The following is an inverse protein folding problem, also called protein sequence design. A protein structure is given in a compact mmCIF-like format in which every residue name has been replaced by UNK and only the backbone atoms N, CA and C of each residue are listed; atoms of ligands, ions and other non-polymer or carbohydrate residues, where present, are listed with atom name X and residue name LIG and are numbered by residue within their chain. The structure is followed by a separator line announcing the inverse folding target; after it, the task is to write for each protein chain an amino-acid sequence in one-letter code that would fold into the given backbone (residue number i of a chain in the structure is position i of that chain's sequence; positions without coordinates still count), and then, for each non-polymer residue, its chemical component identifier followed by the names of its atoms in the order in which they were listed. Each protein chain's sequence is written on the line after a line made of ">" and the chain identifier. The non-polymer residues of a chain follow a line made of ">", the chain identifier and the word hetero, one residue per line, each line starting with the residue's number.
data_IF_064068004803
#
_entry.id   IF_064068004803
#
_cell.length_a   1.000
_cell.length_b   1.000
_cell.length_c   1.000
_cell.angle_alpha   90.00
_cell.angle_beta   90.00
_cell.angle_gamma   90.00
#
_symmetry.space_group_name_H-M   'P 1'
#
loop_
_entity.id
_entity.type
_entity.pdbx_description
1 polymer ?
#
# COMPACT_ATOMS: atom_id res chain seq x y z
N UNK A 1 -9.76 13.08 18.46
CA UNK A 1 -9.67 11.64 18.13
C UNK A 1 -8.87 10.69 18.28
N UNK A 2 -8.91 9.57 19.21
CA UNK A 2 -7.64 8.59 19.67
C UNK A 2 -6.77 8.30 18.25
N UNK A 3 -5.66 7.80 18.19
CA UNK A 3 -5.11 7.10 17.64
C UNK A 3 -5.33 5.68 16.52
N UNK A 4 -5.98 5.31 17.71
CA UNK A 4 -6.68 4.05 17.57
C UNK A 4 -8.00 4.02 16.86
N UNK A 5 -8.64 4.54 16.82
CA UNK A 5 -10.34 4.95 16.48
C UNK A 5 -9.81 5.27 15.03
N UNK A 6 -8.39 6.58 14.60
CA UNK A 6 -8.53 6.90 13.26
C UNK A 6 -7.61 5.72 12.52
N UNK A 7 -6.67 5.11 12.80
CA UNK A 7 -6.18 3.67 12.55
C UNK A 7 -7.52 2.76 12.00
N UNK A 8 -8.43 2.16 12.78
CA UNK A 8 -9.24 1.42 12.46
C UNK A 8 -10.33 2.45 11.25
N UNK A 9 -10.95 3.44 11.46
CA UNK A 9 -11.15 3.90 10.24
C UNK A 9 -10.72 4.61 9.16
N UNK A 10 -9.53 4.44 9.15
CA UNK A 10 -8.72 4.32 7.20
C UNK A 10 -8.55 3.02 7.61
N UNK A 11 -8.57 1.89 8.40
CA UNK A 11 -8.30 0.58 7.77
C UNK A 11 -10.14 -0.23 7.01
N UNK A 12 -10.62 0.67 7.50
CA UNK A 12 -12.38 0.56 7.57
C UNK A 12 -13.02 1.15 6.13
N UNK A 13 -12.15 2.22 5.41
CA UNK A 13 -11.55 2.42 4.22
C UNK A 13 -11.51 2.04 3.07
N UNK A 14 -9.67 1.37 3.69
CA UNK A 14 -9.18 1.76 2.65
C UNK A 14 -8.94 0.32 1.44
N UNK A 15 -9.78 -0.74 2.07
CA UNK A 15 -10.10 -2.01 1.59
C UNK A 15 -11.03 -1.98 0.31
N UNK A 16 -11.60 -0.77 0.19
CA UNK A 16 -12.58 -0.73 -0.62
C UNK A 16 -12.05 -0.69 -2.22
N UNK A 17 -10.94 0.18 -2.06
CA UNK A 17 -10.11 0.13 -3.87
C UNK A 17 -9.58 -1.28 -3.92
N UNK A 18 -8.68 -1.27 -2.32
CA UNK A 18 -8.03 -2.71 -2.97
C UNK A 18 -8.91 -3.85 -3.38
N UNK A 19 -10.09 -4.54 -2.76
CA UNK A 19 -10.99 -4.90 -2.76
C UNK A 19 -11.41 -5.19 -4.66
N UNK A 20 -11.64 -3.84 -5.12
CA UNK A 20 -11.92 -3.41 -6.43
C UNK A 20 -11.12 -4.06 -7.74
N UNK A 21 -9.55 -3.85 -6.91
CA UNK A 21 -8.38 -4.00 -7.58
C UNK A 21 -8.39 -5.32 -7.96
N UNK A 22 -8.26 -6.23 -6.87
CA UNK A 22 -7.93 -7.74 -6.54
C UNK A 22 -8.94 -8.32 -7.12
N UNK A 23 -10.41 -7.79 -7.31
CA UNK A 23 -11.60 -8.73 -8.07
C UNK A 23 -11.24 -8.48 -9.51
N UNK A 24 -10.80 -7.19 -10.04
CA UNK A 24 -10.23 -7.05 -11.57
C UNK A 24 -9.54 -8.56 -11.79
N UNK A 25 -7.88 -8.17 -10.93
CA UNK A 25 -7.11 -9.20 -11.79
C UNK A 25 -7.28 -11.07 -11.45
N UNK A 26 -8.27 -11.08 -10.63
CA UNK A 26 -8.66 -12.43 -10.24
C UNK A 26 -9.69 -12.47 -11.59
N UNK A 27 -10.31 -11.90 -12.33
CA UNK A 27 -11.31 -11.88 -13.13
C UNK A 27 -10.14 -12.61 -14.77
N UNK A 28 -9.49 -11.37 -14.72
CA UNK A 28 -8.44 -11.50 -16.01
C UNK A 28 -7.46 -12.98 -15.75
N UNK A 29 -7.10 -13.07 -14.82
CA UNK A 29 -6.02 -14.78 -14.95
C UNK A 29 -7.16 -16.08 -14.06
N UNK A 30 -8.74 -15.51 -14.25
CA UNK A 30 -9.38 -17.06 -14.38
C UNK A 30 -9.93 -17.19 -16.11
N UNK A 31 -9.73 -16.02 -17.37
CA UNK A 31 -9.72 -16.62 -18.46
C UNK A 31 -8.55 -16.96 -18.88
N UNK A 32 -7.49 -17.31 -18.60
CA UNK A 32 -6.02 -17.61 -19.16
C UNK A 32 -6.13 -19.47 -19.02
N UNK A 33 -5.72 -19.97 -20.46
CA UNK A 33 -5.26 -21.29 -20.70
C UNK A 33 -5.43 -22.43 -19.56
N UNK A 34 -4.04 -21.58 -18.61
CA UNK A 34 -3.80 -22.52 -17.81
C UNK A 34 -4.93 -22.98 -16.47
N UNK A 35 -5.99 -22.41 -16.86
CA UNK A 35 -7.14 -22.25 -15.82
C UNK A 35 -8.22 -23.00 -16.46
N UNK A 36 -8.04 -23.13 -17.56
CA UNK A 36 -9.39 -23.89 -18.29
C UNK A 36 -8.80 -25.19 -18.42
N UNK A 37 -7.46 -25.62 -18.88
CA UNK A 37 -6.59 -27.06 -18.74
C UNK A 37 -6.82 -27.33 -17.27
N UNK A 38 -6.53 -26.92 -16.12
CA UNK A 38 -6.95 -27.51 -15.02
C UNK A 38 -7.94 -27.57 -14.73
N UNK A 39 -9.41 -27.45 -15.06
CA UNK A 39 -10.76 -27.36 -14.92
C UNK A 39 -10.99 -28.92 -16.07
N UNK A 40 -10.20 -28.55 -17.64
CA UNK A 40 -10.44 -30.12 -18.36
C UNK A 40 -10.05 -31.23 -17.07
N UNK A 41 -9.32 -30.79 -16.30
CA UNK A 41 -8.33 -32.35 -16.02
C UNK A 41 -8.61 -32.49 -14.60
N UNK A 42 -10.46 -32.05 -14.70
CA UNK A 42 -11.41 -32.79 -13.41
C UNK A 42 -11.24 -31.90 -11.91
N UNK A 43 -9.99 -31.29 -11.93
CA UNK A 43 -9.56 -30.59 -10.42
C UNK A 43 -10.39 -29.90 -9.79
N UNK A 44 -10.64 -29.70 -8.38
CA UNK A 44 -11.72 -29.11 -7.77
C UNK A 44 -11.10 -27.71 -7.52
N UNK A 45 -12.62 -27.12 -7.69
CA UNK A 45 -12.15 -25.78 -8.22
C UNK A 45 -11.37 -24.76 -6.37
N UNK A 46 -11.88 -24.74 -5.87
CA UNK A 46 -10.65 -24.85 -4.48
C UNK A 46 -9.17 -24.96 -5.05
N UNK A 47 -9.14 -25.97 -5.05
CA UNK A 47 -7.68 -26.37 -5.85
C UNK A 47 -7.06 -25.61 -6.88
N UNK A 48 -8.14 -25.46 -7.92
CA UNK A 48 -7.52 -24.76 -9.08
C UNK A 48 -7.26 -22.73 -8.26
N UNK A 49 -8.05 -22.45 -7.26
CA UNK A 49 -7.89 -21.27 -6.66
C UNK A 49 -6.63 -20.98 -5.83
N UNK A 50 -6.26 -22.29 -4.99
CA UNK A 50 -4.85 -22.46 -3.91
C UNK A 50 -3.96 -22.45 -4.66
N UNK A 51 -3.53 -23.61 -5.55
CA UNK A 51 -2.70 -23.69 -6.10
C UNK A 51 -2.08 -23.76 -7.25
N UNK A 52 -3.00 -22.70 -8.10
CA UNK A 52 -2.99 -22.63 -9.63
C UNK A 52 -3.33 -20.85 -9.60
N UNK A 53 -4.12 -20.71 -9.03
CA UNK A 53 -4.55 -18.89 -9.12
C UNK A 53 -3.99 -18.13 -8.43
N UNK A 54 -3.90 -18.44 -6.97
CA UNK A 54 -3.00 -17.95 -6.00
C UNK A 54 -1.71 -17.41 -5.76
N UNK A 55 -0.88 -18.45 -6.26
CA UNK A 55 0.40 -18.11 -6.47
C UNK A 55 1.10 -17.61 -7.96
N UNK A 56 -0.03 -17.31 -8.62
CA UNK A 56 0.25 -16.74 -9.72
C UNK A 56 -0.19 -15.38 -9.72
N UNK A 57 -0.91 -15.38 -8.55
CA UNK A 57 -1.62 -14.01 -8.43
C UNK A 57 -0.73 -13.30 -7.03
N UNK A 58 -0.07 -13.80 -6.45
CA UNK A 58 0.62 -13.45 -5.13
C UNK A 58 0.71 -11.90 -5.38
N UNK A 59 2.21 -11.97 -6.27
CA UNK A 59 3.13 -11.13 -6.81
C UNK A 59 2.15 -9.45 -6.56
N UNK A 60 0.98 -9.74 -7.81
CA UNK A 60 0.33 -8.41 -8.01
C UNK A 60 -0.53 -8.05 -6.78
N UNK A 61 -1.00 -9.12 -6.03
CA UNK A 61 -1.38 -9.03 -4.73
C UNK A 61 -0.78 -7.90 -3.59
N UNK A 62 0.62 -8.45 -3.68
CA UNK A 62 1.45 -8.21 -2.92
C UNK A 62 2.17 -6.49 -2.82
N UNK A 63 1.96 -6.11 -4.62
CA UNK A 63 2.78 -5.04 -4.96
C UNK A 63 1.30 -4.04 -5.01
N UNK A 64 -0.37 -4.39 -4.85
CA UNK A 64 -1.07 -3.67 -4.86
C UNK A 64 -1.16 -3.63 -3.14
N UNK A 65 -1.33 -4.52 -2.45
CA UNK A 65 -1.12 -4.15 -0.44
C UNK A 65 0.00 -2.98 -0.43
N UNK A 66 0.91 -2.42 -1.34
CA UNK A 66 2.42 -1.77 -0.95
C UNK A 66 1.56 -0.36 -1.04
N UNK A 67 0.78 -0.38 -2.46
CA UNK A 67 0.06 0.58 -3.01
C UNK A 67 -1.17 1.14 -2.29
N UNK A 68 -1.89 0.15 -1.24
CA UNK A 68 -2.66 0.49 0.07
C UNK A 68 -2.12 0.91 1.20
N UNK A 69 -1.05 0.57 1.59
CA UNK A 69 -0.30 0.97 2.80
C UNK A 69 0.14 2.42 2.43
N UNK A 70 0.62 2.71 1.67
CA UNK A 70 0.88 4.24 0.88
C UNK A 70 -0.75 5.06 0.86
N UNK A 71 -1.65 4.61 0.55
CA UNK A 71 -2.59 5.17 0.46
C UNK A 71 -3.32 6.26 2.07
N UNK A 72 -3.04 4.54 2.92
CA UNK A 72 -3.18 4.72 4.28
C UNK A 72 -2.13 6.34 4.99
N UNK A 73 -1.42 5.99 5.07
CA UNK A 73 -0.26 6.18 5.67
C UNK A 73 -0.31 7.92 5.27
N UNK A 74 -0.86 8.09 3.64
CA UNK A 74 -1.33 9.56 3.51
C UNK A 74 -2.34 10.10 3.81
N UNK A 75 -3.44 9.17 4.05
CA UNK A 75 -4.63 9.55 4.85
C UNK A 75 -4.40 9.52 6.26
N UNK A 76 -3.69 8.99 7.00
CA UNK A 76 -3.70 8.71 8.16
C UNK A 76 -2.73 10.78 8.70
N UNK A 77 -1.74 11.01 7.65
CA UNK A 77 -1.03 12.14 7.88
C UNK A 77 -1.29 13.30 7.58
N UNK A 78 -3.05 13.16 6.44
CA UNK A 78 -3.27 14.50 6.04
C UNK A 78 -4.25 14.27 7.29
N UNK A 79 -5.17 13.73 7.48
CA UNK A 79 -5.78 13.70 8.76
C UNK A 79 -5.44 14.29 10.17
N UNK A 80 -4.47 13.98 10.57
CA UNK A 80 -3.27 14.35 11.77
C UNK A 80 -2.89 16.06 11.48
N UNK A 81 -2.60 16.38 9.95
CA UNK A 81 -2.24 17.76 9.19
C UNK A 81 -3.37 18.44 9.47
N UNK A 82 -4.85 17.88 9.10
CA UNK A 82 -6.10 18.77 9.20
C UNK A 82 -6.01 19.41 10.95
N UNK A 83 -5.13 18.29 11.91
CA UNK A 83 -5.85 18.77 13.24
C UNK A 83 -6.50 17.53 14.18
N UNK A 84 -7.24 16.41 13.12
CA UNK A 84 -7.96 15.48 13.44
C UNK A 84 -7.68 14.38 14.07
N UNK A 85 -6.21 14.27 13.90
CA UNK A 85 -5.35 12.95 14.92
C UNK A 85 -5.33 13.54 16.06
N UNK A 86 -4.58 12.66 16.83
CA UNK A 86 -4.13 13.04 18.29
C UNK A 86 -2.69 13.65 18.08
N UNK A 87 -3.00 14.79 18.59
CA UNK A 87 -2.35 16.04 19.23
C UNK A 87 -1.26 15.52 20.38
N UNK A 88 -1.60 14.62 21.20
CA UNK A 88 -0.86 14.10 22.53
C UNK A 88 0.30 13.00 22.40
N UNK A 89 0.01 12.64 20.74
CA UNK A 89 1.51 11.49 20.27
C UNK A 89 2.26 12.31 19.48
N UNK A 90 3.45 12.05 19.38
CA UNK A 90 4.24 12.75 18.50
C UNK A 90 4.13 11.73 17.36
N UNK A 91 3.93 12.33 16.15
CA UNK A 91 3.68 11.21 15.05
C UNK A 91 3.71 12.12 14.03
N UNK A 92 4.10 11.58 12.49
CA UNK A 92 4.63 12.53 11.51
C UNK A 92 3.84 13.24 10.91
N UNK A 93 2.59 12.98 10.73
CA UNK A 93 1.61 13.95 10.39
C UNK A 93 1.49 15.15 11.40
N UNK A 94 1.46 15.06 12.84
CA UNK A 94 1.29 16.10 13.76
C UNK A 94 2.63 17.09 13.99
N UNK A 95 3.56 16.39 13.74
CA UNK A 95 4.80 17.33 13.10
C UNK A 95 4.50 18.08 12.42
N UNK A 96 3.96 17.99 11.30
CA UNK A 96 3.69 18.85 10.40
C UNK A 96 2.75 19.44 10.38
N UNK A 97 1.49 19.38 11.42
CA UNK A 97 0.44 20.22 12.15
C UNK A 97 1.24 21.27 12.75
N UNK A 98 2.10 20.81 13.67
CA UNK A 98 2.81 21.93 14.28
C UNK A 98 3.67 23.05 13.81
N UNK A 99 4.46 22.33 12.86
CA UNK A 99 4.91 23.24 11.82
C UNK A 99 4.61 24.41 11.38
N UNK A 100 3.00 24.08 10.79
CA UNK A 100 2.43 24.91 9.67
C UNK A 100 1.74 25.67 11.46
N UNK A 101 1.52 25.76 12.62
CA UNK A 101 0.54 26.27 13.50
C UNK A 101 2.24 27.51 13.92
N UNK A 102 3.19 27.22 14.19
CA UNK A 102 4.09 27.70 14.31
C UNK A 102 4.43 28.56 13.50
N UNK A 103 4.24 28.31 12.09
CA UNK A 103 4.58 28.95 11.26
C UNK A 103 6.46 28.82 10.83
N UNK A 104 6.67 27.33 10.85
CA UNK A 104 7.93 27.08 11.12
C UNK A 104 8.86 27.41 9.28
N UNK A 105 8.16 27.43 8.58
CA UNK A 105 8.59 28.14 7.60
C UNK A 105 8.81 29.53 7.41
N UNK A 106 7.88 30.27 7.84
CA UNK A 106 8.20 32.03 7.85
C UNK A 106 9.40 31.60 8.42
N UNK A 107 9.66 31.13 9.51
CA UNK A 107 11.03 31.29 10.77
C UNK A 107 12.44 30.51 9.78
N UNK A 108 12.14 30.45 8.71
CA UNK A 108 13.21 29.45 8.20
C UNK A 108 13.70 28.34 9.16
N UNK A 109 13.23 27.81 9.85
CA UNK A 109 13.77 26.40 10.86
C UNK A 109 13.28 25.24 9.91
N UNK A 110 14.09 25.44 8.81
CA UNK A 110 14.40 24.40 7.85
C UNK A 110 14.56 22.62 8.59
N UNK A 111 15.24 22.58 9.74
CA UNK A 111 15.42 21.29 10.50
C UNK A 111 14.03 20.51 10.99
N UNK A 112 13.09 21.74 11.22
CA UNK A 112 11.76 21.62 11.07
C UNK A 112 11.14 20.50 10.21
N UNK A 113 10.86 21.32 9.44
CA UNK A 113 10.29 20.67 8.05
C UNK A 113 10.66 19.61 6.83
N UNK A 114 12.28 19.73 7.33
CA UNK A 114 12.35 19.03 6.17
C UNK A 114 12.75 17.54 7.15
N UNK A 115 12.82 17.49 8.57
CA UNK A 115 13.22 16.14 9.15
C UNK A 115 12.25 15.35 9.06
N UNK A 116 10.41 15.69 8.33
CA UNK A 116 9.38 14.68 8.07
C UNK A 116 9.91 14.51 6.70
N UNK A 117 9.54 15.10 6.18
CA UNK A 117 9.79 15.19 4.49
C UNK A 117 11.06 13.90 4.04
N UNK A 118 11.76 14.00 4.93
CA UNK A 118 13.04 13.39 4.96
C UNK A 118 12.34 11.77 4.93
N UNK A 119 12.36 11.61 5.69
CA UNK A 119 11.89 10.76 6.59
C UNK A 119 10.43 9.44 5.50
N UNK A 120 9.62 10.70 5.07
CA UNK A 120 8.26 10.27 3.78
C UNK A 120 8.84 10.00 2.97
N UNK A 121 10.28 10.57 2.13
CA UNK A 121 10.71 9.76 1.07
C UNK A 121 11.72 8.50 1.16
N UNK A 122 11.94 8.83 2.31
CA UNK A 122 12.74 7.25 2.69
C UNK A 122 11.74 6.01 3.21
N UNK A 123 10.48 6.44 3.62
CA UNK A 123 9.79 5.77 3.63
C UNK A 123 9.28 5.49 2.36
N UNK A 124 8.86 6.24 1.29
CA UNK A 124 7.72 5.84 0.32
C UNK A 124 8.84 5.27 -0.53
N UNK A 125 10.13 5.52 -0.85
CA UNK A 125 11.10 4.93 -1.72
C UNK A 125 11.20 4.01 -1.24
N UNK A 126 11.52 3.31 -0.06
CA UNK A 126 11.54 2.23 0.32
C UNK A 126 10.39 1.01 0.47
N UNK A 127 9.17 1.52 0.35
CA UNK A 127 8.11 0.85 0.04
C UNK A 127 7.84 0.13 -1.63
N UNK A 128 8.40 1.56 -2.54
CA UNK A 128 8.15 1.58 -3.32
C UNK A 128 9.34 0.59 -4.45
N UNK A 129 10.37 0.16 -3.64
CA UNK A 129 11.09 -0.34 -4.03
C UNK A 129 11.12 -1.88 -3.89
N UNK A 130 10.33 -2.47 -2.45
CA UNK A 130 9.75 -3.02 -1.85
C UNK A 130 8.96 -4.01 -3.13
N UNK A 131 8.15 -2.65 -3.78
CA UNK A 131 7.27 -3.51 -4.69
C UNK A 131 7.87 -3.78 -5.99
N UNK A 132 8.26 -3.17 -6.16
CA UNK A 132 9.78 -3.74 -8.11
C UNK A 132 10.02 -4.66 -7.41
N UNK A 133 10.89 -5.01 -6.11
CA UNK A 133 11.76 -6.34 -6.00
C UNK A 133 10.25 -7.23 -5.87
N UNK A 134 9.29 -7.24 -5.30
CA UNK A 134 8.19 -8.29 -5.31
C UNK A 134 7.27 -8.32 -6.70
N UNK A 135 8.05 -7.61 -7.67
CA UNK A 135 7.10 -7.63 -9.03
C UNK A 135 8.56 -8.51 -9.81
N UNK A 136 9.56 -8.24 -9.84
CA UNK A 136 10.61 -8.95 -9.96
C UNK A 136 10.78 -10.24 -9.66
N UNK A 137 10.94 -10.69 -8.46
CA UNK A 137 10.70 -12.35 -8.16
C UNK A 137 9.91 -12.80 -8.27
N UNK A 138 8.41 -12.21 -8.60
CA UNK A 138 7.13 -12.65 -9.26
C UNK A 138 7.35 -13.20 -10.73
N UNK A 139 7.91 -12.03 -11.45
CA UNK A 139 8.14 -12.17 -12.67
C UNK A 139 9.46 -12.68 -13.59
N UNK A 140 9.79 -13.75 -13.21
CA UNK A 140 11.49 -14.40 -13.79
C UNK A 140 11.68 -13.95 -15.24
N UNK A 141 10.54 -13.61 -15.79
CA UNK A 141 10.61 -13.92 -17.61
C UNK A 141 11.01 -12.26 -18.12
N UNK A 142 11.19 -11.54 -16.81
CA UNK A 142 11.59 -10.38 -17.33
C UNK A 142 13.40 -10.47 -16.92
N UNK A 143 13.71 -11.63 -16.55
CA UNK A 143 15.38 -11.61 -16.74
C UNK A 143 16.12 -12.03 -17.64
N UNK A 144 15.25 -12.80 -18.60
CA UNK A 144 16.09 -12.73 -20.03
C UNK A 144 16.19 -11.83 -20.89
N UNK A 145 16.17 -10.29 -20.66
CA UNK A 145 15.99 -9.21 -21.35
C UNK A 145 16.90 -8.31 -21.07
N UNK A 146 17.69 -8.66 -19.94
CA UNK A 146 18.38 -7.30 -19.44
C UNK A 146 19.96 -8.03 -19.38
#
# INVERSE_FOLDING_TARGET
>A
MTQELMAFLIALFSWIRAARVYRAQVLSMRERQYVEIARMSGEKGIYIVFFELMPNLMPFLLAAFVGSLIGAILAAVGLEFLGLGATNISTLGNILYWQNFYNAVIRGMWWWWGSPIVIFIILFAGLFIASIGLDEWANPRLKERS
#
